data_IF_612393823142
#
_entry.id   IF_612393823142
#
_cell.length_a   1.000
_cell.length_b   1.000
_cell.length_c   1.000
_cell.angle_alpha   90.00
_cell.angle_beta   90.00
_cell.angle_gamma   90.00
#
_symmetry.space_group_name_H-M   'P 1'
#
loop_
_entity.id
_entity.type
_entity.pdbx_description
1 polymer ?
#
# COMPACT_ATOMS: atom_id res chain seq x y z
N UNK A 1 5.93 6.47 -13.80
CA UNK A 1 6.33 6.19 -12.85
C UNK A 1 5.76 4.78 -13.05
N UNK A 2 6.24 3.59 -12.32
CA UNK A 2 5.77 2.04 -12.16
C UNK A 2 5.88 1.89 -10.39
N UNK A 3 4.85 1.25 -10.36
CA UNK A 3 4.79 0.86 -8.71
C UNK A 3 4.13 -0.18 -8.71
N UNK A 4 4.91 -1.04 -7.35
CA UNK A 4 4.20 -2.76 -7.13
C UNK A 4 3.43 -2.38 -6.15
N UNK A 5 2.40 -2.62 -6.24
CA UNK A 5 1.37 -2.28 -4.76
C UNK A 5 0.40 -4.03 -4.61
N UNK A 6 0.78 -3.70 -3.15
CA UNK A 6 0.25 -5.13 -2.27
C UNK A 6 -0.98 -4.70 -1.74
N UNK A 7 -1.95 -5.91 -1.81
CA UNK A 7 -2.97 -5.61 -0.96
C UNK A 7 -3.45 -6.67 0.08
N UNK A 8 -3.25 -6.76 1.41
CA UNK A 8 -2.91 -7.96 2.09
C UNK A 8 -4.74 -7.81 3.39
N UNK A 9 -4.28 -8.65 4.08
CA UNK A 9 -5.34 -9.23 4.89
C UNK A 9 -5.90 -8.24 6.22
N UNK A 10 -5.95 -6.91 5.90
CA UNK A 10 -5.88 -5.91 6.79
C UNK A 10 -7.50 -5.62 5.93
N UNK A 11 -8.65 -5.23 6.99
CA UNK A 11 -9.81 -4.57 6.75
C UNK A 11 -9.66 -3.16 6.28
N UNK A 12 -9.94 -2.36 5.14
CA UNK A 12 -10.15 -1.21 4.45
C UNK A 12 -9.71 -1.99 2.71
N UNK A 13 -9.78 -2.32 2.62
CA UNK A 13 -9.78 -3.42 1.00
C UNK A 13 -9.87 -2.17 0.33
N UNK A 14 -10.54 -1.40 0.27
CA UNK A 14 -11.59 -0.36 -0.74
C UNK A 14 -10.24 1.02 -0.74
N UNK A 15 -9.36 1.42 0.19
CA UNK A 15 -8.17 1.95 0.09
C UNK A 15 -6.97 1.58 -1.06
N UNK A 16 -7.15 0.26 -1.05
CA UNK A 16 -5.99 -0.56 -2.47
C UNK A 16 -6.90 -0.17 -3.71
N UNK A 17 -8.15 -0.40 -3.60
CA UNK A 17 -8.98 -0.19 -4.83
C UNK A 17 -9.11 1.32 -5.49
N UNK A 18 -9.70 2.06 -4.56
CA UNK A 18 -9.57 3.40 -4.88
C UNK A 18 -7.55 4.21 -5.05
N UNK A 19 -6.88 3.38 -4.25
CA UNK A 19 -5.84 3.51 -4.78
C UNK A 19 -4.94 3.17 -6.59
N UNK A 20 -5.65 1.95 -6.39
CA UNK A 20 -5.14 1.66 -7.84
C UNK A 20 -6.13 2.14 -9.30
N UNK A 21 -7.23 3.06 -8.58
CA UNK A 21 -8.18 3.57 -9.98
C UNK A 21 -7.66 5.10 -10.04
N UNK A 22 -7.09 5.43 -8.82
CA UNK A 22 -6.72 7.25 -9.02
C UNK A 22 -5.02 7.24 -9.18
N UNK A 23 -4.72 6.64 -9.11
CA UNK A 23 -2.63 6.60 -9.15
C UNK A 23 -2.38 6.47 -10.14
N UNK A 24 -1.90 7.17 -11.00
CA UNK A 24 -1.35 7.05 -12.62
C UNK A 24 -0.01 6.58 -12.67
N UNK A 25 0.07 5.90 -13.89
CA UNK A 25 1.77 5.40 -14.32
C UNK A 25 1.21 3.90 -14.20
N UNK A 26 2.39 2.83 -14.70
CA UNK A 26 2.21 1.54 -14.51
C UNK A 26 2.48 0.78 -12.80
N UNK A 27 0.93 0.08 -12.93
CA UNK A 27 0.95 -0.60 -11.45
C UNK A 27 0.68 -2.19 -12.17
N UNK A 28 1.76 -2.23 -10.64
CA UNK A 28 1.57 -4.09 -11.02
C UNK A 28 1.14 -4.72 -9.80
N UNK A 29 -0.14 -5.41 -9.17
CA UNK A 29 -1.04 -5.23 -8.15
C UNK A 29 -0.11 -7.56 -8.21
N UNK A 30 -0.32 -7.46 -6.25
CA UNK A 30 -0.15 -8.72 -5.90
C UNK A 30 -1.40 -8.55 -4.48
N UNK A 31 -2.10 -9.43 -4.40
CA UNK A 31 -3.18 -9.46 -3.40
C UNK A 31 -2.81 -10.88 -2.49
N UNK A 32 -2.90 -10.63 -1.54
CA UNK A 32 -2.67 -11.94 -0.43
C UNK A 32 -3.57 -12.74 -0.29
N UNK A 33 -3.38 -14.19 -0.11
CA UNK A 33 -4.76 -14.91 0.56
C UNK A 33 -5.87 -14.35 1.39
N UNK A 34 -5.54 -13.60 2.16
CA UNK A 34 -6.62 -12.65 3.13
C UNK A 34 -6.75 -11.76 2.88
N UNK A 35 -6.07 -10.92 1.75
CA UNK A 35 -5.94 -9.66 1.02
C UNK A 35 -7.64 -9.97 0.17
N UNK A 36 -7.81 -10.64 -0.76
CA UNK A 36 -8.83 -11.62 -1.51
C UNK A 36 -9.80 -11.56 -0.77
N UNK A 37 -9.80 -12.46 0.22
CA UNK A 37 -10.96 -12.88 1.24
C UNK A 37 -11.71 -11.46 1.83
N UNK A 38 -11.22 -10.23 2.58
CA UNK A 38 -10.93 -8.87 2.39
C UNK A 38 -11.74 -8.31 1.28
N UNK A 39 -11.08 -8.28 0.16
CA UNK A 39 -11.56 -7.64 -1.03
C UNK A 39 -12.56 -8.24 -1.31
N UNK A 40 -13.54 -9.44 -1.39
CA UNK A 40 -14.40 -9.82 -1.57
C UNK A 40 -15.31 -10.09 -0.50
N UNK A 41 -15.17 -9.34 0.67
CA UNK A 41 -16.19 -9.50 1.90
C UNK A 41 -16.76 -7.75 1.89
N UNK A 42 -16.04 -6.52 1.53
CA UNK A 42 -15.52 -5.29 2.10
C UNK A 42 -16.10 -4.59 0.86
N UNK A 43 -15.80 -5.17 -0.40
CA UNK A 43 -16.01 -4.12 -1.42
C UNK A 43 -16.81 -5.20 -2.79
N UNK A 44 -16.99 -6.69 -2.06
CA UNK A 44 -17.83 -7.13 -3.32
C UNK A 44 -17.28 -7.52 -4.44
N UNK A 45 -15.84 -7.39 -4.62
CA UNK A 45 -14.86 -7.46 -5.61
C UNK A 45 -13.98 -8.63 -5.38
N UNK A 46 -13.66 -9.37 -6.63
CA UNK A 46 -12.86 -10.49 -6.89
C UNK A 46 -11.78 -9.89 -7.48
N UNK A 47 -10.42 -10.28 -7.68
CA UNK A 47 -9.23 -9.66 -8.24
C UNK A 47 -9.12 -9.87 -9.29
N UNK A 48 -9.93 -10.19 -9.75
CA UNK A 48 -9.91 -10.16 -11.54
C UNK A 48 -10.16 -8.82 -11.71
N UNK A 49 -11.30 -8.76 -11.42
CA UNK A 49 -11.70 -7.29 -10.92
C UNK A 49 -10.70 -5.85 -11.41
N UNK A 50 -9.79 -5.78 -10.78
CA UNK A 50 -8.83 -4.96 -10.63
C UNK A 50 -8.08 -5.24 -12.01
N UNK A 51 -8.25 -5.87 -12.85
CA UNK A 51 -7.39 -6.07 -14.05
C UNK A 51 -7.11 -4.78 -14.71
N UNK A 52 -8.75 -4.00 -15.15
CA UNK A 52 -8.30 -2.92 -16.21
C UNK A 52 -7.74 -1.86 -15.27
N UNK A 53 -7.21 -1.79 -14.07
CA UNK A 53 -6.69 -0.86 -13.35
C UNK A 53 -5.21 -0.81 -12.89
N UNK A 54 -4.69 -2.27 -13.49
CA UNK A 54 -3.36 -2.27 -13.52
C UNK A 54 -2.56 -3.08 -14.68
N UNK A 55 -1.36 -2.37 -14.73
CA UNK A 55 -0.66 -3.45 -15.88
C UNK A 55 -0.39 -4.61 -16.16
N UNK A 56 -0.51 -5.87 -15.00
CA UNK A 56 -0.09 -6.95 -14.27
C UNK A 56 -0.64 -7.32 -12.89
N UNK A 57 -1.20 -8.58 -13.18
CA UNK A 57 -1.45 -9.34 -11.49
C UNK A 57 -0.57 -10.21 -11.45
N UNK A 58 0.34 -10.69 -9.91
CA UNK A 58 1.08 -11.70 -9.73
C UNK A 58 0.73 -12.48 -8.82
N UNK A 59 0.43 -13.80 -8.64
CA UNK A 59 0.07 -14.67 -7.70
C UNK A 59 0.97 -14.44 -6.22
N UNK A 60 1.00 -14.00 -5.14
CA UNK A 60 1.58 -14.38 -4.16
C UNK A 60 2.45 -14.93 -3.71
N UNK A 61 2.12 -16.35 -3.74
CA UNK A 61 2.77 -17.60 -3.95
C UNK A 61 4.24 -17.82 -4.99
N UNK A 62 4.47 -16.65 -6.00
CA UNK A 62 5.26 -16.50 -7.42
C UNK A 62 6.75 -15.98 -6.90
N UNK A 63 7.18 -16.66 -6.50
CA UNK A 63 8.52 -16.14 -5.99
C UNK A 63 9.41 -16.70 -7.00
N UNK A 64 9.16 -16.50 -8.28
CA UNK A 64 9.92 -16.52 -9.37
C UNK A 64 9.35 -15.20 -10.12
N UNK A 65 8.47 -14.12 -9.93
CA UNK A 65 8.17 -13.58 -10.32
C UNK A 65 9.54 -12.56 -10.63
N UNK A 66 9.43 -11.15 -11.24
CA UNK A 66 10.48 -10.24 -11.53
C UNK A 66 10.31 -9.49 -10.27
N UNK A 67 9.61 -9.19 -9.10
CA UNK A 67 9.95 -8.60 -8.15
C UNK A 67 10.46 -8.90 -7.01
N UNK A 68 10.99 -10.02 -7.83
CA UNK A 68 11.45 -11.21 -6.06
C UNK A 68 13.28 -10.62 -6.59
N UNK A 69 13.48 -9.90 -7.34
CA UNK A 69 15.18 -9.62 -8.07
C UNK A 69 15.22 -8.07 -7.82
N UNK A 70 16.60 -7.65 -7.47
CA UNK A 70 16.35 -6.36 -7.55
C UNK A 70 17.42 -5.60 -8.76
N UNK A 71 17.23 -6.79 -10.00
CA UNK A 71 17.89 -6.02 -11.43
C UNK A 71 15.98 -5.46 -11.83
N UNK A 72 15.15 -5.74 -11.30
CA UNK A 72 14.08 -5.18 -11.95
C UNK A 72 13.41 -3.90 -10.93
N UNK A 73 13.85 -2.51 -11.35
CA UNK A 73 13.92 -1.63 -10.63
C UNK A 73 12.08 -1.21 -10.92
N UNK A 74 11.87 -0.27 -9.82
CA UNK A 74 10.70 0.38 -9.78
C UNK A 74 10.22 1.77 -9.07
N UNK A 75 9.57 2.42 -8.95
CA UNK A 75 9.71 3.33 -8.29
C UNK A 75 9.66 3.45 -6.53
N UNK A 76 8.13 2.59 -6.37
CA UNK A 76 7.63 2.21 -5.14
C UNK A 76 7.26 0.91 -4.92
N UNK A 77 7.08 0.20 -3.55
CA UNK A 77 6.33 -0.47 -3.48
C UNK A 77 5.06 0.09 -2.30
N UNK A 78 3.84 -0.04 -2.30
CA UNK A 78 3.09 0.37 -1.60
C UNK A 78 2.18 -0.96 -0.91
N UNK A 79 1.76 -1.08 0.30
CA UNK A 79 1.19 -1.93 0.63
C UNK A 79 0.05 -0.90 1.24
N UNK A 80 -1.19 -1.19 0.72
CA UNK A 80 -2.49 -0.70 0.82
C UNK A 80 -4.02 -1.52 0.96
N UNK A 81 -4.42 -1.82 1.66
CA UNK A 81 -3.81 -1.79 3.11
C UNK A 81 -2.84 -2.83 3.34
N UNK A 82 -1.93 -2.62 4.76
CA UNK A 82 -0.97 -3.38 5.21
C UNK A 82 -1.83 -4.15 6.81
N UNK A 83 -1.63 -5.38 6.87
CA UNK A 83 -2.28 -6.08 8.01
C UNK A 83 -0.99 -6.19 8.93
N UNK A 84 -1.03 -6.15 10.04
CA UNK A 84 0.18 -6.53 11.13
C UNK A 84 1.22 -7.94 11.10
N UNK A 85 0.20 -8.71 10.31
CA UNK A 85 0.97 -10.38 10.33
C UNK A 85 2.12 -9.66 9.32
N UNK A 86 1.91 -9.17 8.10
CA UNK A 86 2.45 -8.84 6.99
C UNK A 86 3.41 -7.91 7.16
N UNK A 87 3.09 -7.04 8.02
CA UNK A 87 4.03 -5.91 8.77
C UNK A 87 5.03 -6.59 9.83
N UNK A 88 4.83 -7.41 10.71
CA UNK A 88 5.71 -8.30 11.50
C UNK A 88 6.74 -9.37 10.58
N UNK A 89 6.12 -9.76 9.40
CA UNK A 89 6.82 -10.56 8.39
C UNK A 89 8.39 -9.70 7.84
N UNK A 90 7.91 -8.65 7.62
CA UNK A 90 8.79 -7.87 6.74
C UNK A 90 9.75 -7.43 7.58
N UNK A 91 9.37 -7.01 9.46
CA UNK A 91 9.87 -6.30 10.27
C UNK A 91 11.03 -7.40 10.87
N UNK A 92 10.74 -8.70 10.19
CA UNK A 92 11.40 -10.37 10.83
C UNK A 92 12.41 -10.52 9.63
N UNK A 93 12.48 -10.19 8.53
CA UNK A 93 13.15 -10.33 7.08
C UNK A 93 12.27 -11.72 6.72
N UNK A 94 11.22 -12.00 7.06
CA UNK A 94 10.60 -13.29 6.13
C UNK A 94 10.30 -12.78 5.38
N UNK A 95 10.90 -13.74 4.15
CA UNK A 95 10.27 -13.67 2.67
C UNK A 95 9.59 -15.19 1.82
N UNK A 96 8.31 -15.08 2.58
CA UNK A 96 7.95 -16.73 2.29
C UNK A 96 6.64 -16.20 1.30
N UNK A 97 6.55 -15.05 0.96
CA UNK A 97 5.21 -14.61 -0.08
C UNK A 97 6.07 -13.13 -1.13
N UNK A 98 5.34 -13.18 -2.04
CA UNK A 98 5.88 -12.13 -3.15
C UNK A 98 5.96 -10.91 -2.78
N UNK A 99 4.78 -10.81 -1.94
CA UNK A 99 4.96 -9.31 -1.23
C UNK A 99 5.82 -9.27 -0.04
N UNK A 100 6.28 -10.36 0.58
CA UNK A 100 7.68 -10.01 1.43
C UNK A 100 8.88 -10.26 1.28
N UNK A 101 8.92 -10.68 -0.26
CA UNK A 101 10.16 -11.38 -0.94
C UNK A 101 10.34 -9.65 -1.62
N UNK A 102 9.49 -8.96 -2.60
CA UNK A 102 9.39 -8.01 -2.71
C UNK A 102 9.77 -6.05 -2.06
N UNK A 103 9.16 -6.73 -0.72
CA UNK A 103 9.35 -5.64 0.24
C UNK A 103 10.97 -5.89 0.93
N UNK A 104 11.56 -7.00 1.11
CA UNK A 104 12.72 -7.02 1.08
C UNK A 104 13.88 -6.60 0.23
N UNK A 105 13.34 -7.12 -1.29
CA UNK A 105 14.34 -6.39 -2.35
C UNK A 105 13.95 -4.83 -2.06
N UNK A 106 13.08 -4.18 -1.92
CA UNK A 106 12.92 -3.11 -2.41
C UNK A 106 13.68 -2.07 -1.15
N UNK A 107 13.75 -2.94 0.48
CA UNK A 107 14.57 -2.39 1.28
C UNK A 107 15.85 -2.44 0.99
N UNK A 108 16.57 -3.38 1.19
CA UNK A 108 18.23 -3.70 0.22
C UNK A 108 18.19 -2.76 -0.84
N UNK A 109 17.76 -2.59 -2.08
CA UNK A 109 18.12 -1.98 -3.59
C UNK A 109 17.58 0.02 -3.21
N UNK A 110 17.25 0.59 -1.63
CA UNK A 110 16.55 1.17 -1.55
C UNK A 110 15.57 2.22 -2.02
N UNK A 111 14.79 1.14 -2.81
CA UNK A 111 13.49 1.62 -3.69
C UNK A 111 12.72 1.91 -2.45
N UNK A 112 11.58 3.02 -2.37
CA UNK A 112 10.76 4.05 -1.60
C UNK A 112 9.93 2.33 -0.92
N UNK A 113 9.53 2.17 0.04
CA UNK A 113 8.38 1.52 0.62
C UNK A 113 7.74 2.66 1.53
N UNK A 114 6.21 2.13 1.21
CA UNK A 114 5.14 2.93 1.52
C UNK A 114 4.28 1.78 2.14
N UNK A 115 3.63 1.78 3.35
CA UNK A 115 2.96 0.93 4.61
C UNK A 115 2.08 1.83 5.06
N UNK A 116 0.59 1.42 4.18
CA UNK A 116 -0.86 1.57 4.60
C UNK A 116 -1.69 0.96 5.91
N UNK A 117 -0.78 0.99 6.97
CA UNK A 117 -1.56 -0.31 8.46
C UNK A 117 -2.56 0.25 8.40
N UNK A 118 -3.61 -0.56 8.22
CA UNK A 118 -4.97 -0.52 9.44
C UNK A 118 -5.33 -1.39 10.33
N UNK A 119 -5.13 -0.89 11.72
CA UNK A 119 -5.27 -1.72 12.87
C UNK A 119 -5.68 -0.77 14.03
N UNK A 120 -6.48 -1.31 14.99
CA UNK A 120 -6.99 -0.91 16.50
C UNK A 120 -7.39 -1.41 17.24
N UNK A 121 -6.85 -1.46 18.46
CA UNK A 121 -5.95 -0.81 19.05
C UNK A 121 -4.25 -1.33 18.51
N UNK A 122 -2.84 -0.24 18.29
CA UNK A 122 -2.29 -0.83 18.17
C UNK A 122 -1.07 -2.27 19.20
N UNK A 123 -0.66 -3.19 19.42
CA UNK A 123 -0.30 -3.63 20.14
C UNK A 123 1.47 -3.59 20.16
N UNK A 124 2.72 -3.13 21.46
CA UNK A 124 3.86 -3.10 21.39
C UNK A 124 4.59 -3.95 20.25
N UNK A 125 3.94 -5.15 19.77
CA UNK A 125 4.59 -5.62 19.13
C UNK A 125 4.60 -5.55 17.63
N UNK A 126 3.35 -4.63 17.40
CA UNK A 126 2.91 -3.51 15.98
C UNK A 126 3.95 -2.34 16.05
N UNK A 127 3.68 -1.41 16.93
CA UNK A 127 4.66 -0.27 17.09
C UNK A 127 6.19 -0.37 17.26
N UNK A 128 6.97 -1.51 17.81
CA UNK A 128 7.98 -2.07 17.29
C UNK A 128 8.29 -2.32 16.26
N UNK A 129 7.71 -2.89 15.72
CA UNK A 129 8.21 -3.31 13.95
C UNK A 129 7.52 -2.24 12.89
N UNK A 130 6.51 -1.43 13.73
CA UNK A 130 6.87 -0.20 12.73
C UNK A 130 7.70 0.74 12.99
N UNK A 131 8.21 0.99 14.35
CA UNK A 131 9.44 1.71 14.55
C UNK A 131 10.98 1.06 13.45
N UNK A 132 11.02 0.00 13.61
CA UNK A 132 11.79 -0.27 12.79
C UNK A 132 12.21 -0.72 11.84
N UNK A 133 10.73 -1.21 10.93
CA UNK A 133 11.04 -0.77 9.33
C UNK A 133 10.90 1.05 9.33
N UNK A 134 10.22 1.79 10.08
CA UNK A 134 10.33 3.31 10.00
C UNK A 134 11.92 3.41 10.01
N UNK A 135 12.98 2.95 10.68
CA UNK A 135 14.16 3.37 10.92
C UNK A 135 15.11 2.68 9.48
N UNK A 136 14.74 1.70 8.81
CA UNK A 136 15.06 1.33 7.47
C UNK A 136 14.31 2.54 6.68
N UNK A 137 13.99 3.44 6.86
CA UNK A 137 13.47 3.97 5.63
C UNK A 137 12.22 3.62 5.11
N UNK A 138 11.22 2.96 5.71
CA UNK A 138 9.79 2.75 5.32
C UNK A 138 9.10 3.90 5.60
N UNK A 139 8.11 4.39 5.26
CA UNK A 139 7.15 5.30 5.42
C UNK A 139 6.07 4.54 5.87
N UNK A 140 5.80 5.21 7.56
CA UNK A 140 4.80 4.04 8.25
C UNK A 140 3.39 5.24 8.33
N UNK A 141 1.96 4.72 7.11
CA UNK A 141 0.99 5.68 7.04
C UNK A 141 -0.27 4.60 7.82
N UNK A 142 -0.60 5.33 9.53
CA UNK A 142 -1.65 4.51 9.58
C UNK A 142 -3.16 4.96 8.90
N UNK A 143 -3.72 4.16 8.37
CA UNK A 143 -4.78 4.55 7.50
C UNK A 143 -5.75 5.37 8.59
N UNK A 144 -5.62 6.79 8.43
CA UNK A 144 -6.40 8.10 9.26
C UNK A 144 -6.68 8.70 8.08
N UNK A 145 -7.72 9.49 7.75
CA UNK A 145 -8.16 10.15 6.89
C UNK A 145 -8.60 11.55 7.20
N UNK A 146 -8.02 12.49 6.51
CA UNK A 146 -8.10 13.62 7.31
C UNK A 146 -9.88 14.62 7.25
N UNK A 147 -9.89 14.87 7.81
CA UNK A 147 -11.68 15.13 7.94
C UNK A 147 -11.62 16.94 8.11
N UNK A 148 -10.57 17.42 8.02
CA UNK A 148 -10.27 19.05 7.56
C UNK A 148 -11.07 19.25 5.94
N UNK A 149 -11.10 18.40 4.98
CA UNK A 149 -11.52 18.37 3.98
C UNK A 149 -13.24 18.22 3.91
N UNK A 150 -13.91 17.84 5.24
CA UNK A 150 -15.10 18.17 5.37
C UNK A 150 -15.97 16.96 4.91
N UNK A 151 -15.32 16.01 4.59
CA UNK A 151 -16.26 14.80 3.85
C UNK A 151 -17.43 14.23 3.71
N UNK A 152 -18.13 14.43 3.03
CA UNK A 152 -20.10 14.12 2.81
C UNK A 152 -19.88 13.03 2.51
N UNK A 153 -19.38 11.63 2.32
CA UNK A 153 -19.85 10.50 1.94
C UNK A 153 -18.36 9.74 2.30
N UNK A 154 -18.61 8.08 2.44
CA UNK A 154 -17.47 7.19 2.57
C UNK A 154 -16.11 7.65 1.37
N UNK A 155 -16.89 8.03 0.04
CA UNK A 155 -15.45 7.75 -0.78
C UNK A 155 -14.80 8.95 -0.63
N UNK A 156 -15.23 10.02 -0.29
CA UNK A 156 -14.80 11.41 0.22
C UNK A 156 -13.50 11.31 1.32
N UNK A 157 -13.81 10.33 2.62
CA UNK A 157 -13.37 9.76 3.25
C UNK A 157 -11.87 8.87 2.62
N UNK A 158 -12.49 7.49 1.96
CA UNK A 158 -11.00 7.15 1.10
C UNK A 158 -10.18 7.82 0.93
N UNK A 159 -11.03 8.61 -0.53
CA UNK A 159 -10.28 9.65 -1.09
C UNK A 159 -9.21 10.59 -0.74
N UNK A 160 -9.72 11.24 0.09
CA UNK A 160 -9.31 11.72 1.60
C UNK A 160 -7.79 11.34 1.78
N UNK A 161 -7.54 10.27 2.00
CA UNK A 161 -6.81 9.20 2.18
C UNK A 161 -5.62 9.41 1.39
N UNK A 162 -6.06 9.03 0.15
CA UNK A 162 -5.27 8.13 -1.09
C UNK A 162 -4.51 9.93 -1.67
N UNK A 163 -5.07 10.81 -1.57
CA UNK A 163 -4.76 12.59 -1.23
C UNK A 163 -3.51 12.70 -0.46
N UNK A 164 -3.40 11.78 0.51
CA UNK A 164 -1.88 11.94 1.52
C UNK A 164 -0.82 10.69 0.97
N UNK A 165 -1.33 10.16 0.05
CA UNK A 165 -0.53 8.84 -0.23
C UNK A 165 0.03 9.14 -1.40
N UNK A 166 -0.79 9.52 -2.37
CA UNK A 166 0.20 10.43 -3.29
C UNK A 166 1.05 11.32 -3.92
N UNK A 167 1.10 11.97 -2.99
CA UNK A 167 2.38 13.10 -2.27
C UNK A 167 3.70 12.31 -1.78
N UNK A 168 3.45 11.22 -1.27
CA UNK A 168 4.25 10.83 -0.53
C UNK A 168 5.06 9.62 -1.64
N UNK A 169 4.49 9.33 -2.67
CA UNK A 169 5.19 8.44 -4.16
C UNK A 169 5.40 9.46 -5.15
N UNK A 170 5.92 10.86 -4.91
CA UNK A 170 5.82 11.60 -5.63
C UNK A 170 4.75 12.03 -6.75
N UNK A 171 3.61 11.54 -6.33
CA UNK A 171 2.82 12.27 -7.36
C UNK A 171 1.67 13.29 -7.23
N UNK A 172 1.81 14.37 -8.03
CA UNK A 172 1.11 15.71 -7.34
C UNK A 172 -0.16 15.47 -7.27
N UNK A 173 -0.98 16.58 -6.03
CA UNK A 173 -2.03 16.55 -5.94
C UNK A 173 -2.41 17.41 -6.05
N UNK A 174 -3.52 18.40 -6.61
CA UNK A 174 -3.64 19.77 -6.01
C UNK A 174 -4.43 19.70 -4.60
N UNK A 175 -5.09 21.26 -4.23
CA UNK A 175 -5.90 21.60 -3.15
C UNK A 175 -4.81 20.80 -1.25
N UNK A 176 -4.09 21.52 -1.37
CA UNK A 176 -3.21 21.14 -0.08
C UNK A 176 -4.01 22.24 1.00
N UNK A 177 -3.88 21.49 2.23
CA UNK A 177 -4.52 22.92 3.39
C UNK A 177 -3.92 24.29 3.35
N UNK A 178 -5.02 25.00 2.83
CA UNK A 178 -4.69 26.25 2.37
C UNK A 178 -3.76 26.76 1.61
N UNK A 179 -3.49 25.89 0.54
CA UNK A 179 -2.21 25.94 -0.26
C UNK A 179 -2.39 27.39 -1.48
N UNK A 180 -3.75 28.18 -1.49
CA UNK A 180 -4.16 29.38 -1.51
C UNK A 180 -3.77 30.58 -1.40
N UNK A 181 -2.71 30.36 0.17
CA UNK A 181 -2.05 31.12 0.83
C UNK A 181 -0.68 31.66 0.41
N UNK A 182 -0.07 30.47 -0.64
CA UNK A 182 1.37 30.07 -0.67
C UNK A 182 1.45 31.19 -2.08
N UNK A 183 0.42 31.03 -2.66
CA UNK A 183 0.50 31.40 -4.10
C UNK A 183 0.52 33.28 -4.11
#
# INVERSE_FOLDING_TARGET
MRFLVGITGASGAIYGVSFLKRCPGDKFLVVSKWGRVVLREEVGMNVEELSPFVKKRFSDDDLAAPFSSGSNRYDALILIPCSLSTLGKIASGITDTLITRAAQVALKERIKVVVAIRETPLSTFALENALKLSREGVVIMPISPPYYKYPASMDDVVNGFIDKVLPVLGVPVEGGWKSEELE
#
